data_IF_187410588877
#
_entry.id   IF_187410588877
#
_cell.length_a   1.000
_cell.length_b   1.000
_cell.length_c   1.000
_cell.angle_alpha   90.00
_cell.angle_beta   90.00
_cell.angle_gamma   90.00
#
_symmetry.space_group_name_H-M   'P 1'
#
loop_
_entity.id
_entity.type
_entity.pdbx_description
1 polymer ?
#
# COMPACT_ATOMS: atom_id res chain seq x y z
N UNK A 1 24.76 22.19 29.46
CA UNK A 1 26.59 22.27 29.15
C UNK A 1 26.76 20.83 28.60
N UNK A 2 27.22 20.73 27.32
CA UNK A 2 27.67 19.59 26.51
C UNK A 2 29.03 18.95 26.91
N UNK A 3 29.08 17.72 26.48
CA UNK A 3 30.11 17.05 26.38
C UNK A 3 30.74 17.13 24.94
N UNK A 4 31.67 16.64 24.94
CA UNK A 4 32.31 16.76 23.39
C UNK A 4 32.37 15.45 22.62
N UNK A 5 32.43 15.00 21.66
CA UNK A 5 32.22 13.47 21.04
C UNK A 5 33.12 13.55 19.78
N UNK A 6 34.19 13.34 20.17
CA UNK A 6 34.94 12.63 18.27
C UNK A 6 34.85 11.96 18.10
N UNK A 7 34.25 11.66 16.73
CA UNK A 7 34.47 10.27 15.82
C UNK A 7 35.07 9.96 14.98
N UNK A 8 36.03 9.26 15.18
CA UNK A 8 36.95 8.73 14.27
C UNK A 8 36.22 8.03 13.45
N UNK A 9 36.18 8.70 11.89
CA UNK A 9 35.82 7.40 10.71
C UNK A 9 37.00 7.60 10.04
N UNK A 10 36.70 6.06 9.79
CA UNK A 10 37.61 4.95 8.69
C UNK A 10 37.66 6.00 6.97
N UNK A 11 38.36 5.89 5.98
CA UNK A 11 38.25 6.20 4.91
C UNK A 11 37.16 5.63 4.08
N UNK A 12 36.41 6.48 3.60
CA UNK A 12 35.54 5.49 3.00
C UNK A 12 36.01 4.79 1.99
N UNK A 13 35.09 3.62 1.53
CA UNK A 13 35.36 2.77 0.66
C UNK A 13 35.38 3.05 -0.96
N UNK A 14 36.12 2.48 -2.20
CA UNK A 14 36.37 2.96 -3.27
C UNK A 14 34.97 3.22 -4.07
N UNK A 15 34.82 4.29 -4.36
CA UNK A 15 33.16 4.53 -4.75
C UNK A 15 32.33 4.96 -4.01
N UNK A 16 32.49 5.22 -2.92
CA UNK A 16 31.56 5.80 -1.32
C UNK A 16 32.32 7.06 -0.95
N UNK A 17 32.91 7.45 -1.86
CA UNK A 17 34.02 8.71 -1.64
C UNK A 17 32.71 9.81 -1.16
N UNK A 18 31.77 10.41 -2.08
CA UNK A 18 30.91 11.29 -1.89
C UNK A 18 29.97 10.67 -1.32
N UNK A 19 29.63 9.44 -1.04
CA UNK A 19 27.82 8.96 -0.39
C UNK A 19 28.24 10.07 0.99
N UNK A 20 27.08 10.31 1.50
CA UNK A 20 26.54 10.64 2.76
C UNK A 20 26.41 10.16 3.98
N UNK A 21 27.49 10.33 5.27
CA UNK A 21 27.54 9.65 6.32
C UNK A 21 26.23 10.35 7.29
N UNK A 22 25.49 9.56 7.64
CA UNK A 22 24.36 9.63 8.54
C UNK A 22 24.36 9.12 10.09
N UNK A 23 25.04 9.76 11.07
CA UNK A 23 25.05 8.90 12.56
C UNK A 23 23.58 9.66 13.35
N UNK A 24 22.88 8.84 13.37
CA UNK A 24 21.66 9.19 14.35
C UNK A 24 22.03 8.83 15.91
N UNK A 25 21.77 9.85 16.84
CA UNK A 25 22.00 9.63 18.04
C UNK A 25 20.59 9.88 18.99
N UNK A 26 20.15 9.02 19.82
CA UNK A 26 18.86 8.90 20.34
C UNK A 26 18.97 9.02 21.55
N UNK A 27 18.17 9.81 22.18
CA UNK A 27 18.26 9.99 23.69
C UNK A 27 16.59 10.27 24.35
N UNK A 28 15.98 9.45 24.46
CA UNK A 28 14.49 9.21 24.71
C UNK A 28 13.79 9.83 23.12
N UNK A 29 12.57 11.00 23.58
CA UNK A 29 11.90 11.10 22.15
C UNK A 29 13.07 12.71 21.63
N UNK A 30 14.20 12.75 21.92
CA UNK A 30 15.83 13.26 21.08
C UNK A 30 16.60 12.47 20.69
N UNK A 31 16.60 13.09 19.19
CA UNK A 31 17.16 12.72 17.95
C UNK A 31 18.35 13.93 17.68
N UNK A 32 19.60 13.07 17.13
CA UNK A 32 20.25 14.32 17.28
C UNK A 32 21.12 13.49 15.56
N UNK A 33 20.97 14.12 14.58
CA UNK A 33 21.83 13.52 13.19
C UNK A 33 23.22 14.04 12.76
N UNK A 34 23.97 13.56 12.53
CA UNK A 34 25.35 13.71 12.30
C UNK A 34 25.99 13.35 10.84
N UNK A 35 26.70 14.27 10.95
CA UNK A 35 27.54 13.99 9.44
C UNK A 35 28.67 13.99 9.41
N UNK A 36 29.35 12.67 10.19
CA UNK A 36 31.05 12.77 10.35
C UNK A 36 31.74 12.53 9.38
N UNK A 37 33.16 13.14 8.81
CA UNK A 37 33.99 12.89 7.66
C UNK A 37 35.11 11.88 7.79
N UNK A 38 35.17 11.61 6.70
CA UNK A 38 36.60 10.65 7.08
C UNK A 38 37.78 11.18 7.62
N UNK A 39 38.12 10.46 8.70
CA UNK A 39 39.22 10.85 9.81
C UNK A 39 38.32 11.32 10.81
N UNK A 40 38.88 12.34 11.90
CA UNK A 40 38.39 13.17 13.08
C UNK A 40 37.58 14.34 13.02
N UNK A 41 36.37 14.00 13.50
CA UNK A 41 35.35 15.09 13.31
C UNK A 41 34.79 14.87 14.95
N UNK A 42 35.08 16.09 15.43
CA UNK A 42 34.18 16.80 16.63
C UNK A 42 32.44 17.35 17.03
N UNK A 43 31.77 17.09 17.91
CA UNK A 43 30.64 17.28 17.80
C UNK A 43 30.25 18.10 19.24
N UNK A 44 29.56 19.37 19.32
CA UNK A 44 29.36 19.51 20.94
C UNK A 44 27.83 18.80 21.11
N UNK A 45 27.80 18.26 21.93
CA UNK A 45 26.37 17.03 22.07
C UNK A 45 25.97 17.27 23.57
N UNK A 46 24.82 17.68 24.23
CA UNK A 46 24.22 17.27 25.13
C UNK A 46 24.76 16.24 25.90
N UNK A 47 25.27 16.01 27.53
CA UNK A 47 25.04 15.32 28.68
C UNK A 47 24.17 14.28 28.17
N UNK A 48 24.76 13.14 28.86
CA UNK A 48 23.38 11.87 28.45
C UNK A 48 23.91 10.77 28.05
N UNK A 49 22.99 9.30 27.94
CA UNK A 49 22.99 8.29 27.29
C UNK A 49 22.41 8.04 26.48
N UNK A 50 23.18 7.61 24.97
CA UNK A 50 22.34 7.81 23.56
C UNK A 50 22.65 6.64 23.06
N UNK A 51 21.63 5.73 22.97
CA UNK A 51 21.67 5.21 21.77
C UNK A 51 21.94 5.69 20.22
N UNK A 52 23.12 4.95 19.56
CA UNK A 52 24.05 5.25 18.28
C UNK A 52 23.78 4.29 17.31
N UNK A 53 23.44 4.92 15.97
CA UNK A 53 23.09 4.26 14.65
C UNK A 53 23.19 4.62 13.89
N UNK A 54 23.96 4.24 12.60
CA UNK A 54 24.17 4.21 11.23
C UNK A 54 23.75 3.69 10.31
N UNK A 55 23.31 4.14 9.22
CA UNK A 55 22.33 3.37 7.96
C UNK A 55 24.11 3.13 7.54
N UNK A 56 23.63 1.95 6.26
CA UNK A 56 24.63 1.77 5.08
C UNK A 56 25.26 2.93 4.27
N UNK A 57 26.12 2.91 4.13
CA UNK A 57 26.35 3.81 2.81
C UNK A 57 26.68 2.93 1.72
N UNK A 58 26.19 3.99 1.03
CA UNK A 58 25.46 3.65 -0.46
C UNK A 58 25.68 4.83 -1.69
N UNK A 59 25.81 4.57 -2.62
CA UNK A 59 25.49 5.32 -3.82
C UNK A 59 24.12 6.08 -3.63
N UNK A 60 23.36 7.07 -4.16
CA UNK A 60 22.31 7.60 -4.88
C UNK A 60 21.21 6.03 -5.58
N UNK A 61 22.14 5.57 -6.54
CA UNK A 61 21.72 5.07 -7.69
C UNK A 61 21.16 3.46 -7.00
N UNK A 62 22.12 3.10 -5.83
CA UNK A 62 22.10 2.07 -5.01
C UNK A 62 22.99 0.80 -5.31
N UNK A 63 23.85 1.06 -6.20
CA UNK A 63 24.70 0.10 -7.15
C UNK A 63 25.99 -0.11 -6.40
N UNK A 64 26.44 0.72 -5.25
CA UNK A 64 27.60 0.38 -4.28
C UNK A 64 27.35 1.12 -2.81
N UNK A 65 27.48 -0.26 -1.97
CA UNK A 65 27.03 -0.65 -0.32
C UNK A 65 28.16 -0.82 0.38
N UNK A 66 28.49 -0.08 1.22
CA UNK A 66 29.36 -0.80 2.63
C UNK A 66 28.61 -0.82 3.63
N UNK A 67 28.12 -1.73 4.66
CA UNK A 67 27.62 -1.66 5.83
C UNK A 67 28.39 -0.52 6.86
N UNK A 68 27.41 -0.27 7.43
CA UNK A 68 28.42 1.17 8.80
C UNK A 68 29.30 0.23 9.98
N UNK A 69 29.76 0.29 10.22
CA UNK A 69 30.22 -0.43 11.75
C UNK A 69 30.90 0.47 12.93
N UNK A 70 30.07 0.59 13.72
CA UNK A 70 30.45 1.46 14.88
C UNK A 70 30.87 0.46 16.07
N UNK A 71 31.96 0.99 16.81
CA UNK A 71 32.94 0.20 17.68
C UNK A 71 31.98 0.07 18.97
N UNK A 72 30.66 0.74 19.33
CA UNK A 72 29.78 1.20 20.41
C UNK A 72 28.15 1.72 19.99
N UNK A 73 27.43 0.81 20.21
CA UNK A 73 25.88 1.16 20.24
C UNK A 73 25.15 2.09 20.59
N UNK A 74 25.68 2.19 21.84
CA UNK A 74 25.50 3.55 23.23
C UNK A 74 26.77 3.86 23.20
N UNK A 75 26.08 5.44 23.54
CA UNK A 75 27.03 6.30 24.23
C UNK A 75 27.19 7.27 25.35
N UNK A 76 27.72 7.06 26.25
CA UNK A 76 27.40 7.97 27.68
C UNK A 76 28.18 9.20 27.67
N UNK A 77 27.61 10.13 27.13
CA UNK A 77 28.30 11.70 26.85
C UNK A 77 28.58 12.46 28.40
N UNK A 78 29.32 12.49 28.39
CA UNK A 78 29.87 13.29 30.19
C UNK A 78 30.70 14.70 29.92
N UNK A 79 29.53 15.85 31.01
CA UNK A 79 29.53 16.84 30.81
C UNK A 79 31.41 17.34 30.96
N UNK A 80 31.36 18.47 29.74
CA UNK A 80 33.50 18.56 30.11
C UNK A 80 34.29 17.99 29.26
N UNK A 81 33.54 16.33 29.00
CA UNK A 81 34.50 15.42 28.52
C UNK A 81 34.56 15.29 27.52
N UNK A 82 35.78 14.44 26.88
CA UNK A 82 35.69 13.62 25.11
C UNK A 82 34.99 12.08 25.52
N UNK A 83 34.16 12.11 24.72
CA UNK A 83 33.97 10.69 24.50
C UNK A 83 34.22 10.48 22.98
N UNK A 84 34.77 9.02 22.39
CA UNK A 84 35.60 8.97 21.39
C UNK A 84 34.31 7.67 20.95
N UNK A 85 34.25 8.02 19.57
CA UNK A 85 33.11 6.62 18.80
C UNK A 85 33.90 6.14 17.79
N UNK A 86 34.32 5.23 17.20
CA UNK A 86 35.26 4.85 15.68
C UNK A 86 34.19 4.62 14.95
N UNK A 87 34.42 4.49 13.49
CA UNK A 87 33.48 3.95 12.57
C UNK A 87 34.43 3.43 11.58
N UNK A 88 33.93 2.14 11.26
CA UNK A 88 34.72 1.27 10.40
C UNK A 88 33.41 1.07 9.09
N UNK A 89 33.84 0.88 7.88
CA UNK A 89 33.47 0.23 6.68
C UNK A 89 33.60 -1.70 6.68
N UNK A 90 32.42 -1.97 6.26
CA UNK A 90 32.61 -2.99 5.44
C UNK A 90 33.56 -3.29 3.93
N UNK A 91 33.45 -4.19 3.59
CA UNK A 91 33.94 -4.46 2.12
C UNK A 91 33.08 -3.90 1.01
N UNK A 92 32.57 -2.97 0.31
CA UNK A 92 32.18 -2.37 -0.79
C UNK A 92 31.82 -3.45 -1.55
N UNK A 93 30.31 -3.76 -1.53
CA UNK A 93 29.31 -5.02 -2.27
C UNK A 93 28.76 -3.95 -3.77
N UNK A 94 28.95 -4.24 -4.30
CA UNK A 94 28.42 -4.26 -6.22
C UNK A 94 27.25 -4.62 -6.14
N UNK A 95 26.20 -4.08 -7.36
CA UNK A 95 24.94 -4.69 -7.47
C UNK A 95 24.33 -3.83 -8.34
N UNK A 96 23.53 -4.08 -9.61
CA UNK A 96 22.95 -3.71 -10.42
C UNK A 96 21.25 -2.90 -9.71
N UNK A 97 20.89 -2.03 -10.37
CA UNK A 97 19.43 -1.55 -9.82
C UNK A 97 18.98 -1.24 -10.89
N UNK A 98 17.61 -1.19 -10.99
CA UNK A 98 16.44 -1.15 -12.18
C UNK A 98 15.53 -0.12 -11.61
N UNK A 99 15.41 0.82 -11.71
CA UNK A 99 14.28 1.28 -11.56
C UNK A 99 13.29 1.59 -12.90
N UNK A 100 11.63 0.70 -11.92
CA UNK A 100 10.78 0.36 -12.97
C UNK A 100 9.78 1.50 -12.83
N UNK A 101 9.17 1.45 -14.38
CA UNK A 101 8.10 2.94 -14.24
C UNK A 101 6.62 2.35 -15.11
N UNK A 102 6.16 2.52 -14.66
CA UNK A 102 4.82 2.05 -15.76
C UNK A 102 4.03 3.85 -16.30
N UNK A 103 4.19 4.06 -17.38
CA UNK A 103 3.71 5.60 -17.88
C UNK A 103 3.13 5.72 -18.79
N UNK A 104 1.55 4.65 -18.67
CA UNK A 104 1.06 5.15 -19.93
C UNK A 104 0.15 6.68 -19.28
N UNK A 105 -0.41 7.11 -20.48
CA UNK A 105 -1.42 8.23 -20.66
C UNK A 105 -2.84 7.92 -19.55
N UNK A 106 -3.04 9.19 -18.92
CA UNK A 106 -4.33 8.97 -17.98
C UNK A 106 -5.54 8.47 -19.18
N UNK A 107 -5.65 8.77 -20.78
CA UNK A 107 -6.25 8.82 -21.43
C UNK A 107 -6.30 7.08 -21.76
N UNK A 108 -5.17 6.37 -21.57
CA UNK A 108 -4.97 4.85 -22.34
C UNK A 108 -6.10 4.00 -20.66
N UNK A 109 -6.63 3.30 -22.05
CA UNK A 109 -7.83 1.80 -20.91
C UNK A 109 -7.09 1.05 -20.06
N UNK A 110 -5.70 0.67 -19.67
CA UNK A 110 -4.97 0.03 -18.89
C UNK A 110 -4.49 1.04 -17.76
N UNK A 111 -4.94 2.49 -17.64
CA UNK A 111 -4.47 3.68 -17.14
C UNK A 111 -5.05 3.36 -15.33
N UNK A 112 -5.93 3.06 -15.18
CA UNK A 112 -6.25 2.41 -13.72
C UNK A 112 -6.51 0.93 -13.29
N UNK A 113 -5.92 0.02 -14.37
CA UNK A 113 -5.74 -1.14 -14.15
C UNK A 113 -4.40 -1.97 -13.61
N UNK A 114 -4.74 -2.74 -12.79
CA UNK A 114 -3.52 -3.52 -11.91
C UNK A 114 -2.39 -4.27 -12.68
N UNK A 115 -1.56 -4.04 -12.98
CA UNK A 115 -0.77 -4.62 -14.15
C UNK A 115 0.57 -5.55 -13.46
N UNK A 116 0.37 -7.46 -13.90
CA UNK A 116 1.63 -8.06 -13.22
C UNK A 116 2.33 -7.66 -13.50
N UNK A 117 3.52 -7.10 -13.04
CA UNK A 117 5.35 -6.72 -13.64
C UNK A 117 6.28 -7.77 -13.41
N UNK A 118 6.66 -8.42 -13.81
CA UNK A 118 7.80 -9.82 -13.63
C UNK A 118 8.77 -9.51 -13.77
N UNK A 119 9.84 -9.45 -12.69
CA UNK A 119 10.99 -9.60 -13.26
C UNK A 119 11.73 -10.81 -13.25
N UNK A 120 12.71 -10.93 -14.14
CA UNK A 120 13.05 -12.64 -14.26
C UNK A 120 15.18 -12.02 -14.35
N UNK A 121 15.74 -13.26 -13.64
CA UNK A 121 17.12 -13.18 -13.99
C UNK A 121 17.62 -14.39 -14.53
N UNK A 122 18.45 -14.34 -16.01
CA UNK A 122 18.85 -15.71 -16.93
C UNK A 122 17.39 -16.14 -17.13
N UNK A 123 16.79 -15.46 -17.68
CA UNK A 123 15.19 -16.28 -18.03
C UNK A 123 14.17 -17.00 -16.64
N UNK A 124 14.81 -16.87 -15.42
CA UNK A 124 14.08 -17.16 -14.22
C UNK A 124 13.36 -16.04 -13.63
N UNK A 125 12.08 -16.29 -13.39
CA UNK A 125 11.24 -15.53 -12.71
C UNK A 125 11.46 -15.49 -11.30
N UNK A 126 12.01 -14.46 -10.84
CA UNK A 126 12.60 -14.18 -9.18
C UNK A 126 11.19 -13.35 -8.34
N UNK A 127 10.92 -12.30 -9.64
CA UNK A 127 9.58 -11.28 -8.08
C UNK A 127 8.35 -11.01 -9.74
N UNK A 128 7.34 -10.68 -8.72
CA UNK A 128 6.27 -10.30 -9.70
C UNK A 128 5.72 -9.14 -8.74
N UNK A 129 5.38 -8.29 -9.14
CA UNK A 129 4.87 -6.94 -8.41
C UNK A 129 3.51 -6.48 -9.57
N UNK A 130 2.63 -5.67 -8.44
CA UNK A 130 1.39 -5.53 -9.38
C UNK A 130 1.32 -3.63 -8.92
N UNK A 131 1.40 -3.41 -10.40
CA UNK A 131 1.69 -1.72 -10.26
C UNK A 131 0.98 -1.48 -11.39
N UNK A 132 0.22 0.34 -10.89
CA UNK A 132 -0.58 0.70 -12.01
C UNK A 132 -0.11 1.93 -12.60
N UNK A 133 -0.30 2.65 -13.92
CA UNK A 133 0.28 3.40 -14.26
C UNK A 133 0.59 4.42 -13.72
N UNK A 134 1.67 5.50 -13.86
CA UNK A 134 2.31 6.45 -12.75
C UNK A 134 3.28 6.03 -11.72
N UNK A 135 3.04 4.35 -11.31
CA UNK A 135 3.43 4.17 -10.51
C UNK A 135 4.99 3.64 -10.81
N UNK A 136 6.24 3.89 -9.95
CA UNK A 136 7.74 3.83 -9.83
C UNK A 136 7.93 2.64 -9.26
N UNK A 137 8.98 1.57 -9.27
CA UNK A 137 9.01 0.83 -7.82
C UNK A 137 11.07 0.32 -8.78
N UNK A 138 11.71 0.53 -7.75
CA UNK A 138 13.06 0.41 -7.49
C UNK A 138 13.15 -0.89 -6.96
N UNK A 139 14.57 -1.69 -7.87
CA UNK A 139 14.64 -3.35 -7.38
C UNK A 139 16.01 -2.86 -7.52
N UNK A 140 16.54 -3.75 -5.93
CA UNK A 140 18.20 -3.24 -5.38
C UNK A 140 18.62 -4.55 -5.26
N UNK A 141 20.08 -4.67 -5.20
CA UNK A 141 20.95 -5.42 -4.51
C UNK A 141 20.59 -6.71 -5.81
N UNK A 142 20.46 -6.74 -6.66
CA UNK A 142 20.23 -7.38 -8.12
C UNK A 142 22.17 -8.15 -8.59
N UNK A 143 22.14 -9.05 -8.87
CA UNK A 143 23.45 -9.38 -9.77
C UNK A 143 24.58 -8.52 -10.48
N UNK A 144 26.02 -8.93 -10.29
CA UNK A 144 26.52 -7.94 -11.06
C UNK A 144 27.17 -8.69 -12.78
N UNK A 145 26.55 -9.97 -12.45
CA UNK A 145 26.53 -10.33 -13.88
C UNK A 145 25.28 -11.60 -14.31
N UNK A 146 25.47 -11.54 -15.84
CA UNK A 146 23.89 -11.99 -16.12
C UNK A 146 22.60 -11.44 -17.10
N UNK A 147 21.97 -11.80 -17.40
CA UNK A 147 21.00 -11.19 -17.98
C UNK A 147 19.60 -10.37 -17.24
N UNK A 148 18.89 -9.36 -17.07
CA UNK A 148 17.66 -9.02 -16.66
C UNK A 148 16.71 -8.97 -17.49
N UNK A 149 15.56 -9.56 -16.97
CA UNK A 149 14.11 -9.45 -18.38
C UNK A 149 13.12 -8.41 -17.47
N UNK A 150 12.52 -7.82 -17.86
CA UNK A 150 11.49 -7.07 -17.30
C UNK A 150 10.37 -7.44 -17.98
N UNK A 151 8.80 -7.80 -17.79
CA UNK A 151 8.14 -7.77 -18.82
C UNK A 151 6.65 -7.70 -18.54
N UNK A 152 5.89 -7.21 -18.28
CA UNK A 152 4.40 -6.93 -17.79
C UNK A 152 3.47 -8.31 -18.23
N UNK A 153 2.59 -8.81 -17.59
CA UNK A 153 1.41 -9.74 -18.47
C UNK A 153 0.59 -9.17 -19.37
N UNK A 154 0.11 -10.07 -20.31
CA UNK A 154 -0.72 -9.81 -21.10
C UNK A 154 -2.09 -9.16 -20.69
N UNK A 155 -2.61 -8.35 -21.09
CA UNK A 155 -4.29 -7.72 -20.74
C UNK A 155 -4.96 -7.93 -22.03
N UNK A 156 -6.19 -8.53 -21.35
CA UNK A 156 -7.41 -8.83 -22.40
C UNK A 156 -8.64 -8.20 -21.64
N UNK A 157 -9.19 -6.80 -22.18
CA UNK A 157 -9.84 -6.35 -22.03
C UNK A 157 -10.62 -5.06 -22.70
N UNK A 158 -12.45 -5.10 -22.40
CA UNK A 158 -12.85 -4.50 -23.56
C UNK A 158 -12.63 -5.53 -24.99
N UNK A 159 -12.49 -7.26 -25.40
CA UNK A 159 -11.79 -7.13 -26.71
C UNK A 159 -10.68 -6.44 -26.96
N UNK A 160 -10.09 -6.22 -26.62
CA UNK A 160 -8.63 -5.56 -26.90
C UNK A 160 -7.66 -6.11 -26.10
N UNK A 161 -6.52 -7.22 -26.74
CA UNK A 161 -5.17 -7.39 -26.39
C UNK A 161 -4.47 -7.09 -26.15
N UNK A 162 -3.81 -6.31 -24.92
CA UNK A 162 -2.55 -5.12 -24.63
C UNK A 162 -1.35 -6.21 -24.44
N UNK A 163 -0.51 -6.02 -25.43
CA UNK A 163 1.15 -6.85 -25.04
C UNK A 163 2.11 -5.61 -24.44
N UNK A 164 2.88 -5.66 -24.24
CA UNK A 164 3.97 -4.86 -23.69
C UNK A 164 5.54 -5.60 -24.37
N UNK A 165 6.03 -4.59 -25.01
CA UNK A 165 7.94 -5.13 -25.00
C UNK A 165 8.57 -5.80 -23.95
N UNK A 166 9.38 -6.89 -23.80
CA UNK A 166 9.98 -7.30 -22.98
C UNK A 166 11.23 -6.73 -22.85
N UNK A 167 11.53 -5.88 -21.70
CA UNK A 167 12.39 -4.91 -21.46
C UNK A 167 13.82 -5.82 -21.09
N UNK A 168 14.49 -5.68 -21.86
CA UNK A 168 15.99 -7.14 -21.47
C UNK A 168 17.05 -5.90 -21.52
N UNK A 169 18.43 -7.03 -20.44
CA UNK A 169 19.79 -5.82 -20.44
C UNK A 169 20.83 -6.79 -19.46
N UNK A 170 21.62 -6.17 -19.49
CA UNK A 170 22.85 -6.54 -18.83
C UNK A 170 22.84 -6.52 -16.96
N UNK A 171 22.79 -7.33 -16.27
CA UNK A 171 23.42 -7.09 -14.95
C UNK A 171 25.00 -7.03 -15.01
N UNK A 172 25.37 -5.76 -14.70
CA UNK A 172 26.37 -4.98 -14.86
C UNK A 172 26.92 -3.94 -14.05
N UNK A 173 26.23 -3.89 -12.60
CA UNK A 173 26.67 -2.95 -11.53
C UNK A 173 26.39 -1.35 -11.90
N UNK A 174 25.49 -1.39 -12.76
CA UNK A 174 24.67 0.00 -13.05
C UNK A 174 23.21 0.04 -12.97
N UNK A 175 22.76 1.58 -12.98
CA UNK A 175 21.28 2.10 -12.84
C UNK A 175 20.52 1.82 -14.32
N UNK A 176 19.73 1.11 -14.23
CA UNK A 176 18.99 0.60 -15.60
C UNK A 176 17.65 1.37 -15.16
N UNK A 177 17.17 2.73 -15.93
CA UNK A 177 15.92 2.88 -16.37
C UNK A 177 15.16 2.26 -17.22
N UNK A 178 13.46 1.80 -16.48
CA UNK A 178 13.27 0.98 -17.42
C UNK A 178 11.46 1.71 -17.09
N UNK A 179 11.03 1.95 -18.28
CA UNK A 179 9.47 2.98 -18.40
C UNK A 179 9.24 2.25 -19.45
N UNK A 180 7.74 0.94 -18.95
CA UNK A 180 6.48 0.97 -20.23
C UNK A 180 5.86 1.91 -20.52
N UNK A 181 5.97 2.76 -21.47
CA UNK A 181 5.37 3.74 -21.94
C UNK A 181 4.23 3.11 -23.19
N UNK A 182 4.29 2.23 -23.34
CA UNK A 182 3.75 2.12 -25.13
C UNK A 182 2.73 0.67 -24.44
N UNK A 183 1.52 -0.04 -25.44
CA UNK A 183 1.14 -0.90 -25.75
C UNK A 183 1.17 -1.51 -26.89
N UNK A 184 1.28 -2.74 -27.48
CA UNK A 184 0.30 -3.14 -28.60
C UNK A 184 -0.91 -3.90 -28.59
N UNK A 185 -1.54 -3.36 -29.55
CA UNK A 185 -3.44 -3.44 -29.37
C UNK A 185 -3.93 -4.09 -30.24
N UNK A 186 -4.41 -5.47 -30.22
CA UNK A 186 -4.84 -6.33 -31.06
C UNK A 186 -5.96 -6.15 -30.64
N UNK A 187 -7.06 -6.31 -31.72
CA UNK A 187 -8.67 -6.43 -31.94
C UNK A 187 -8.76 -7.59 -31.83
N UNK A 188 -9.32 -8.45 -30.44
CA UNK A 188 -10.11 -9.65 -30.44
C UNK A 188 -11.84 -9.32 -30.70
N UNK A 189 -11.90 -8.50 -31.18
CA UNK A 189 -13.99 -8.70 -31.30
C UNK A 189 -14.53 -9.33 -32.31
N UNK A 190 -15.23 -9.94 -32.06
CA UNK A 190 -15.32 -11.84 -33.05
C UNK A 190 -17.11 -11.73 -33.14
N UNK A 191 -17.02 -12.00 -34.71
CA UNK A 191 -18.33 -12.07 -35.55
C UNK A 191 -19.21 -12.51 -34.79
N UNK A 192 -19.97 -12.85 -33.59
CA UNK A 192 -20.70 -13.63 -32.94
C UNK A 192 -20.80 -12.82 -31.60
N UNK A 193 -20.40 -11.97 -31.38
CA UNK A 193 -20.69 -11.19 -30.04
C UNK A 193 -22.05 -10.37 -29.97
N UNK A 194 -22.61 -10.78 -28.23
CA UNK A 194 -23.65 -10.40 -27.91
C UNK A 194 -23.60 -8.92 -27.56
N UNK A 195 -24.48 -8.41 -27.44
CA UNK A 195 -25.38 -7.32 -26.79
C UNK A 195 -25.49 -7.55 -25.47
N UNK A 196 -24.79 -6.50 -24.42
CA UNK A 196 -25.48 -6.41 -22.98
C UNK A 196 -26.24 -5.53 -22.70
N UNK A 197 -27.06 -5.41 -21.90
CA UNK A 197 -28.24 -4.77 -21.57
C UNK A 197 -28.17 -5.14 -19.51
N UNK A 198 -27.86 -3.46 -19.13
CA UNK A 198 -27.47 -3.92 -17.94
C UNK A 198 -28.76 -2.85 -17.38
N UNK A 199 -29.52 -3.56 -16.49
CA UNK A 199 -30.85 -2.94 -16.18
C UNK A 199 -30.47 -2.68 -14.78
N UNK A 200 -30.48 -1.60 -14.08
CA UNK A 200 -30.13 -1.11 -12.66
C UNK A 200 -31.54 -0.80 -11.91
N UNK A 201 -32.18 -1.31 -11.16
CA UNK A 201 -32.89 -0.86 -9.94
C UNK A 201 -32.16 -0.37 -8.69
N UNK A 202 -32.84 0.82 -8.24
CA UNK A 202 -32.25 1.41 -7.08
C UNK A 202 -33.27 2.01 -6.19
N UNK A 203 -33.01 1.43 -5.02
CA UNK A 203 -33.99 2.21 -3.82
C UNK A 203 -34.15 3.61 -3.71
N UNK A 204 -32.99 4.46 -4.15
CA UNK A 204 -32.78 5.42 -3.90
C UNK A 204 -32.08 6.55 -5.52
N UNK A 205 -32.00 6.79 -5.66
CA UNK A 205 -30.85 7.48 -6.39
C UNK A 205 -29.99 8.52 -5.79
N UNK A 206 -28.72 7.89 -6.01
CA UNK A 206 -27.57 8.52 -5.63
C UNK A 206 -26.81 8.88 -6.26
N UNK A 207 -25.99 10.28 -6.07
CA UNK A 207 -25.60 11.26 -6.69
C UNK A 207 -23.44 10.96 -6.90
N UNK A 208 -23.57 9.25 -7.21
CA UNK A 208 -22.22 8.60 -6.99
C UNK A 208 -22.28 7.77 -8.49
N UNK A 209 -21.20 7.23 -9.15
CA UNK A 209 -21.04 5.91 -9.89
C UNK A 209 -20.41 4.53 -9.13
N UNK A 210 -20.76 3.45 -10.15
CA UNK A 210 -20.14 2.41 -9.87
C UNK A 210 -19.34 1.75 -10.78
N UNK A 211 -18.85 0.50 -10.84
CA UNK A 211 -18.39 -0.06 -11.75
C UNK A 211 -18.80 -1.60 -11.65
N UNK A 212 -18.96 -2.25 -13.25
CA UNK A 212 -19.13 -3.72 -13.15
C UNK A 212 -17.70 -4.57 -13.64
N UNK A 213 -17.19 -5.35 -13.68
CA UNK A 213 -16.36 -6.24 -14.16
C UNK A 213 -16.66 -7.72 -14.40
N UNK A 214 -16.46 -8.12 -15.40
CA UNK A 214 -16.66 -9.67 -15.90
C UNK A 214 -15.27 -10.26 -16.55
N UNK A 215 -15.46 -11.18 -15.72
CA UNK A 215 -13.95 -11.76 -16.06
C UNK A 215 -14.40 -13.36 -16.40
N UNK A 216 -13.62 -14.01 -17.56
CA UNK A 216 -13.95 -15.46 -17.04
C UNK A 216 -12.66 -15.67 -16.77
N UNK A 217 -12.71 -17.68 -16.53
CA UNK A 217 -11.72 -18.28 -15.82
C UNK A 217 -10.49 -18.72 -16.42
N UNK A 218 -10.12 -18.11 -17.68
CA UNK A 218 -8.98 -18.55 -18.54
C UNK A 218 -7.92 -18.10 -17.65
N UNK A 219 -6.67 -18.57 -18.62
CA UNK A 219 -5.22 -18.36 -17.78
C UNK A 219 -4.56 -16.88 -18.58
N UNK A 220 -5.05 -15.94 -19.22
CA UNK A 220 -4.76 -14.57 -19.70
C UNK A 220 -5.88 -14.15 -19.57
N UNK A 221 -7.07 -13.69 -18.53
CA UNK A 221 -8.67 -13.56 -18.78
C UNK A 221 -8.52 -12.75 -19.65
N UNK A 222 -10.44 -12.72 -19.99
CA UNK A 222 -10.87 -12.02 -20.95
C UNK A 222 -11.83 -11.03 -20.00
N UNK A 223 -11.42 -9.95 -20.15
CA UNK A 223 -12.27 -9.24 -19.15
C UNK A 223 -13.12 -7.86 -19.42
N UNK A 224 -14.62 -7.44 -19.04
CA UNK A 224 -14.88 -6.19 -19.51
C UNK A 224 -15.49 -5.50 -18.59
N UNK A 225 -14.65 -3.93 -18.77
CA UNK A 225 -14.98 -3.08 -17.24
C UNK A 225 -16.03 -1.96 -18.01
N UNK A 226 -16.64 -1.92 -17.11
CA UNK A 226 -18.37 -0.99 -17.60
C UNK A 226 -17.93 0.14 -15.90
N UNK A 227 -17.37 1.20 -16.59
CA UNK A 227 -17.38 2.40 -15.42
C UNK A 227 -18.66 2.77 -15.74
N UNK A 228 -18.44 4.37 -14.14
CA UNK A 228 -19.47 5.32 -14.41
C UNK A 228 -21.05 4.98 -14.86
N UNK A 229 -21.00 3.94 -14.38
CA UNK A 229 -22.36 3.42 -13.88
C UNK A 229 -23.65 4.30 -13.06
N UNK A 230 -24.48 4.94 -13.45
CA UNK A 230 -25.30 5.75 -12.78
C UNK A 230 -25.90 4.96 -11.84
N UNK A 231 -25.72 5.01 -10.32
CA UNK A 231 -26.51 4.84 -9.14
C UNK A 231 -27.96 5.07 -9.32
N UNK A 232 -28.54 5.16 -9.94
CA UNK A 232 -29.96 5.13 -10.40
C UNK A 232 -31.06 4.16 -11.18
N UNK A 233 -32.24 4.27 -10.60
CA UNK A 233 -32.99 3.16 -11.95
C UNK A 233 -32.86 3.68 -13.17
N UNK A 234 -32.60 2.73 -14.12
CA UNK A 234 -31.93 2.90 -15.05
C UNK A 234 -32.15 1.80 -16.18
N UNK A 235 -32.37 1.40 -17.76
CA UNK A 235 -31.34 0.33 -18.37
C UNK A 235 -30.67 1.24 -19.73
N UNK A 236 -29.54 0.09 -20.11
CA UNK A 236 -28.23 1.17 -20.53
C UNK A 236 -27.73 -0.16 -21.77
N UNK A 237 -27.08 -0.12 -22.65
CA UNK A 237 -26.54 -0.74 -23.31
C UNK A 237 -25.61 -0.41 -24.15
N UNK A 238 -24.19 -0.76 -22.94
CA UNK A 238 -22.59 -0.52 -23.18
C UNK A 238 -22.58 -0.60 -24.84
N UNK A 239 -21.18 0.12 -25.13
CA UNK A 239 -21.31 -0.13 -26.62
C UNK A 239 -20.16 -1.05 -26.95
N UNK A 240 -19.92 -1.97 -25.94
CA UNK A 240 -19.18 -3.27 -26.34
C UNK A 240 -19.59 -4.66 -26.27
N UNK A 241 -19.16 -5.59 -27.01
CA UNK A 241 -19.72 -6.48 -27.85
C UNK A 241 -19.15 -7.63 -27.08
N UNK A 242 -20.02 -8.87 -26.20
CA UNK A 242 -19.52 -9.47 -25.16
C UNK A 242 -18.99 -10.37 -26.18
N UNK A 243 -17.95 -11.33 -26.28
CA UNK A 243 -17.89 -12.72 -27.06
C UNK A 243 -18.42 -13.87 -26.25
N UNK A 244 -18.39 -15.05 -26.72
CA UNK A 244 -19.02 -15.79 -26.55
C UNK A 244 -18.35 -16.51 -25.00
N UNK A 245 -19.05 -17.13 -23.88
CA UNK A 245 -17.98 -17.69 -22.72
C UNK A 245 -19.06 -17.41 -21.12
N UNK A 246 -18.55 -17.70 -20.45
CA UNK A 246 -18.63 -17.50 -18.87
C UNK A 246 -18.12 -16.61 -18.24
N UNK A 247 -18.79 -15.83 -17.64
CA UNK A 247 -18.10 -14.91 -17.12
C UNK A 247 -19.14 -14.58 -15.58
N UNK A 248 -17.89 -14.83 -14.35
CA UNK A 248 -17.74 -14.16 -13.25
C UNK A 248 -18.19 -12.88 -13.39
N UNK A 249 -18.72 -12.22 -12.47
CA UNK A 249 -19.30 -10.99 -12.15
C UNK A 249 -18.69 -10.45 -11.20
N UNK A 250 -17.53 -9.36 -11.35
CA UNK A 250 -17.24 -8.38 -9.95
C UNK A 250 -17.69 -6.99 -9.73
N UNK A 251 -18.05 -6.98 -8.91
CA UNK A 251 -18.90 -5.90 -8.30
C UNK A 251 -18.51 -5.46 -7.08
N UNK A 252 -17.98 -3.82 -6.77
CA UNK A 252 -17.55 -3.18 -5.46
C UNK A 252 -18.76 -2.40 -4.77
N UNK A 253 -19.33 -2.63 -3.72
CA UNK A 253 -19.55 -2.27 -2.27
C UNK A 253 -19.42 -0.10 -2.79
N UNK A 254 -20.20 0.63 -2.79
CA UNK A 254 -19.60 1.92 -2.89
C UNK A 254 -20.18 2.68 -1.03
N UNK A 255 -19.25 3.80 -1.14
CA UNK A 255 -19.67 4.43 -0.08
C UNK A 255 -19.88 5.80 -0.04
N UNK A 256 -20.76 6.54 0.22
CA UNK A 256 -20.70 7.53 -0.70
C UNK A 256 -22.01 8.32 0.40
N UNK A 257 -21.17 9.50 1.18
CA UNK A 257 -21.84 10.51 2.12
C UNK A 257 -21.64 9.92 3.23
N UNK A 258 -20.56 8.32 3.81
CA UNK A 258 -21.02 7.67 4.93
C UNK A 258 -22.12 6.74 5.10
N UNK A 259 -22.66 6.64 3.70
CA UNK A 259 -23.43 5.60 3.45
C UNK A 259 -22.80 4.42 3.00
N UNK A 260 -22.81 3.05 2.85
CA UNK A 260 -22.66 1.93 2.23
C UNK A 260 -23.85 1.59 1.28
N UNK A 261 -23.70 1.30 0.05
CA UNK A 261 -24.35 0.67 -0.86
C UNK A 261 -23.93 -0.43 -1.36
N UNK A 262 -25.07 -1.28 -1.14
CA UNK A 262 -24.70 -3.11 -1.60
C UNK A 262 -24.98 -2.46 -3.07
N UNK A 263 -24.16 -3.58 -4.33
CA UNK A 263 -24.57 -3.54 -5.54
C UNK A 263 -24.53 -4.95 -5.56
N UNK A 264 -25.54 -5.38 -6.12
CA UNK A 264 -26.01 -6.83 -5.52
C UNK A 264 -25.97 -7.44 -7.65
N UNK A 265 -25.89 -8.11 -8.00
CA UNK A 265 -26.01 -8.56 -9.45
C UNK A 265 -26.36 -9.93 -9.57
N UNK A 266 -27.30 -10.11 -10.37
CA UNK A 266 -28.12 -11.52 -10.46
C UNK A 266 -28.31 -11.65 -11.84
N UNK A 267 -27.94 -12.83 -12.37
CA UNK A 267 -26.81 -13.97 -12.24
C UNK A 267 -25.55 -13.24 -11.62
N UNK A 268 -24.68 -14.17 -11.09
CA UNK A 268 -23.53 -13.80 -10.14
C UNK A 268 -22.54 -14.11 -11.71
N UNK A 269 -22.79 -15.44 -12.33
CA UNK A 269 -22.24 -15.84 -13.12
C UNK A 269 -22.91 -15.42 -14.49
N UNK A 270 -22.63 -14.99 -16.12
CA UNK A 270 -22.90 -14.59 -16.73
C UNK A 270 -23.09 -15.60 -18.03
N UNK A 271 -23.23 -16.78 -18.33
CA UNK A 271 -23.56 -16.88 -19.84
C UNK A 271 -23.38 -16.48 -21.07
N UNK A 272 -22.39 -16.15 -22.06
CA UNK A 272 -22.75 -15.69 -23.01
C UNK A 272 -22.88 -16.33 -24.24
N UNK A 273 -24.06 -16.68 -24.86
CA UNK A 273 -24.44 -16.95 -25.99
C UNK A 273 -24.38 -16.42 -27.18
N UNK A 274 -24.15 -17.36 -28.45
CA UNK A 274 -23.87 -16.56 -29.72
C UNK A 274 -25.11 -15.86 -30.43
N UNK A 275 -25.09 -14.64 -30.30
CA UNK A 275 -26.37 -13.25 -31.27
C UNK A 275 -27.55 -13.50 -30.53
N UNK A 276 -27.29 -13.54 -29.08
CA UNK A 276 -28.58 -13.91 -27.77
C UNK A 276 -28.39 -12.50 -27.22
N UNK A 277 -30.09 -12.02 -27.06
CA UNK A 277 -29.61 -11.04 -26.54
C UNK A 277 -29.56 -10.87 -24.69
N UNK A 278 -28.87 -10.03 -24.36
CA UNK A 278 -28.34 -10.40 -22.65
C UNK A 278 -29.22 -9.13 -22.04
N UNK A 279 -29.45 -9.59 -20.71
CA UNK A 279 -29.53 -8.56 -19.39
C UNK A 279 -29.44 -8.68 -18.21
N UNK A 280 -28.58 -8.12 -18.12
CA UNK A 280 -27.95 -8.43 -16.25
C UNK A 280 -28.36 -6.92 -15.68
N UNK A 281 -29.07 -7.76 -14.34
CA UNK A 281 -29.85 -6.99 -13.80
C UNK A 281 -29.11 -6.69 -12.10
N UNK A 282 -28.82 -5.57 -11.66
CA UNK A 282 -28.28 -4.79 -11.12
C UNK A 282 -29.31 -4.32 -9.91
N UNK A 283 -28.87 -4.82 -9.04
CA UNK A 283 -30.22 -4.18 -7.76
C UNK A 283 -28.79 -3.26 -6.67
N UNK A 284 -29.50 -1.89 -6.60
CA UNK A 284 -28.42 -0.93 -5.34
C UNK A 284 -29.58 -0.89 -4.33
N UNK A 285 -28.70 -1.70 -3.27
CA UNK A 285 -29.58 -1.06 -1.73
C UNK A 285 -29.16 -0.29 -0.63
N UNK A 286 -29.32 0.40 -0.09
CA UNK A 286 -29.34 1.22 0.72
C UNK A 286 -28.51 0.26 1.95
N UNK A 287 -26.96 0.23 2.65
CA UNK A 287 -26.35 -0.35 3.58
C UNK A 287 -26.42 0.64 5.05
N UNK A 288 -25.91 0.01 6.10
CA UNK A 288 -25.48 0.99 7.12
C UNK A 288 -24.76 2.71 6.68
N UNK A 289 -25.61 3.48 7.74
CA UNK A 289 -24.72 4.35 7.62
C UNK A 289 -23.87 4.36 8.83
N UNK A 290 -22.46 4.81 8.73
CA UNK A 290 -21.08 4.64 9.22
C UNK A 290 -20.83 5.78 10.24
N UNK A 291 -21.78 6.92 9.74
CA UNK A 291 -21.82 8.03 10.59
C UNK A 291 -22.38 8.01 12.11
N UNK A 292 -21.35 7.59 12.81
CA UNK A 292 -22.04 7.76 14.43
C UNK A 292 -22.45 8.77 14.84
N UNK A 293 -24.09 9.18 15.72
CA UNK A 293 -24.26 10.27 16.13
C UNK A 293 -23.28 10.97 17.25
N UNK A 294 -22.78 11.97 17.30
CA UNK A 294 -22.05 11.84 18.18
C UNK A 294 -20.20 12.07 18.05
N UNK A 295 -20.05 11.59 16.79
CA UNK A 295 -18.91 10.91 16.34
C UNK A 295 -18.12 12.06 14.86
N UNK A 296 -16.79 12.37 14.90
CA UNK A 296 -16.70 13.33 13.66
C UNK A 296 -16.61 12.22 12.59
N UNK A 297 -16.81 13.04 11.56
CA UNK A 297 -16.73 12.58 10.36
C UNK A 297 -15.77 12.29 9.54
N UNK A 298 -14.79 11.04 10.12
CA UNK A 298 -13.57 10.58 9.81
C UNK A 298 -13.79 8.68 10.43
N UNK A 299 -13.36 7.92 9.49
CA UNK A 299 -13.16 6.58 10.07
C UNK A 299 -12.12 6.76 10.93
N UNK A 300 -13.23 5.93 12.29
CA UNK A 300 -12.17 5.54 13.46
C UNK A 300 -11.85 4.26 13.48
N UNK A 301 -10.57 3.66 13.74
CA UNK A 301 -10.50 2.27 14.29
C UNK A 301 -10.46 1.84 15.69
N UNK A 302 -11.24 1.16 16.17
CA UNK A 302 -10.98 0.93 17.94
C UNK A 302 -10.58 -0.45 17.68
N UNK A 303 -9.69 -0.61 18.24
CA UNK A 303 -8.66 -1.41 18.79
C UNK A 303 -9.38 -1.66 20.49
N UNK A 304 -8.91 -3.14 21.20
CA UNK A 304 -8.52 -3.03 22.71
C UNK A 304 -7.63 -2.99 22.97
N UNK A 305 -7.34 -1.79 24.07
CA UNK A 305 -6.05 -1.80 24.96
C UNK A 305 -6.26 -1.81 26.07
N UNK A 306 -5.29 -2.50 26.44
CA UNK A 306 -4.96 -2.93 28.22
C UNK A 306 -5.01 -1.53 29.01
N UNK A 307 -4.44 -0.52 28.09
CA UNK A 307 -4.26 0.71 28.82
C UNK A 307 -3.09 0.47 30.01
N UNK A 308 -2.26 -0.49 29.72
CA UNK A 308 -0.64 -0.82 30.18
C UNK A 308 -0.12 0.69 30.43
N UNK A 309 1.05 1.00 31.16
CA UNK A 309 1.96 2.08 30.98
C UNK A 309 2.43 2.52 29.96
N UNK A 310 2.76 0.94 29.55
CA UNK A 310 3.85 1.01 27.79
C UNK A 310 3.03 1.63 26.89
N UNK A 311 1.75 1.55 26.74
CA UNK A 311 0.69 2.18 25.42
C UNK A 311 0.17 3.25 25.10
N UNK A 312 0.42 3.80 26.58
CA UNK A 312 -0.21 5.81 26.46
C UNK A 312 0.41 6.29 25.33
N UNK A 313 1.62 6.34 25.45
CA UNK A 313 2.48 7.39 24.18
C UNK A 313 2.23 6.24 22.73
N UNK A 314 1.78 5.01 22.77
CA UNK A 314 1.21 4.43 21.36
C UNK A 314 0.00 4.90 20.83
N UNK A 315 -0.83 5.26 21.69
CA UNK A 315 -1.92 5.49 21.57
C UNK A 315 -1.90 7.36 20.96
N UNK A 316 -1.04 7.62 21.87
CA UNK A 316 -0.67 9.36 21.61
C UNK A 316 0.01 9.65 20.55
N UNK A 317 0.96 8.76 19.88
CA UNK A 317 1.97 8.48 18.67
C UNK A 317 0.96 8.27 17.59
N UNK A 318 -0.39 7.61 17.89
CA UNK A 318 -1.26 7.02 16.48
C UNK A 318 -2.24 8.56 16.56
N UNK A 319 -2.67 9.05 17.20
CA UNK A 319 -3.50 10.36 17.12
C UNK A 319 -4.55 9.62 17.50
N UNK A 320 -4.90 8.90 18.48
CA UNK A 320 -6.19 8.49 18.72
C UNK A 320 -6.75 9.20 19.18
N UNK A 321 -8.42 9.87 18.25
CA UNK A 321 -9.43 11.24 18.45
C UNK A 321 -10.03 10.56 19.76
N UNK A 322 -10.29 9.27 19.84
CA UNK A 322 -11.25 8.71 21.16
C UNK A 322 -11.02 7.53 21.33
N UNK A 323 -11.28 7.42 23.16
CA UNK A 323 -10.38 6.35 23.65
C UNK A 323 -11.62 5.62 24.43
N UNK A 324 -12.47 4.33 24.03
CA UNK A 324 -13.52 4.13 25.06
C UNK A 324 -13.24 2.77 25.74
N UNK A 325 -13.37 2.71 26.88
CA UNK A 325 -13.40 1.81 28.22
C UNK A 325 -14.57 0.71 28.12
N UNK A 326 -14.60 -0.44 27.83
CA UNK A 326 -15.61 -1.35 28.58
C UNK A 326 -15.63 -0.91 29.68
N UNK A 327 -16.69 -1.04 30.19
CA UNK A 327 -17.37 -1.10 31.79
C UNK A 327 -17.04 -2.32 31.82
N UNK A 328 -16.32 -3.16 32.87
CA UNK A 328 -16.13 -3.93 33.32
C UNK A 328 -15.14 -4.32 34.67
N UNK A 329 -15.54 -4.97 35.64
CA UNK A 329 -14.60 -5.28 36.83
C UNK A 329 -13.16 -5.02 36.59
N UNK A 330 -12.59 -5.35 35.42
CA UNK A 330 -10.94 -5.84 35.18
C UNK A 330 -10.97 -5.15 33.87
N UNK A 331 -11.69 -4.61 33.28
CA UNK A 331 -11.63 -3.81 31.73
C UNK A 331 -11.47 -5.28 30.33
N UNK A 332 -12.00 -6.24 30.87
CA UNK A 332 -12.07 -7.39 30.17
C UNK A 332 -13.93 -7.38 29.50
N UNK A 333 -14.32 -7.28 30.01
CA UNK A 333 -15.72 -7.13 30.20
C UNK A 333 -16.75 -8.14 30.43
N UNK A 334 -17.48 -8.09 31.13
CA UNK A 334 -17.96 -9.37 32.12
C UNK A 334 -19.06 -10.57 30.96
N UNK A 335 -18.27 -11.23 30.93
CA UNK A 335 -18.85 -12.54 29.59
C UNK A 335 -20.54 -13.29 30.32
N UNK A 336 -20.55 -12.52 31.52
CA UNK A 336 -21.80 -13.89 32.45
C UNK A 336 -22.46 -13.09 33.08
N UNK A 337 -22.42 -11.73 32.96
CA UNK A 337 -23.58 -10.57 34.29
C UNK A 337 -23.72 -9.37 32.87
N UNK A 338 -24.71 -8.87 33.19
CA UNK A 338 -24.93 -7.43 33.44
C UNK A 338 -24.70 -6.55 34.06
N UNK A 339 -24.36 -5.41 34.14
CA UNK A 339 -23.40 -4.69 35.22
C UNK A 339 -24.76 -4.13 35.94
N UNK A 340 -24.42 -4.15 36.96
CA UNK A 340 -25.71 -3.76 38.22
C UNK A 340 -26.14 -2.76 37.69
N UNK A 341 -27.15 -2.09 37.68
CA UNK A 341 -27.71 -0.73 37.10
C UNK A 341 -27.37 0.11 38.51
N UNK A 342 -26.66 0.01 39.44
CA UNK A 342 -26.58 0.02 40.84
C UNK A 342 -24.58 1.02 40.20
N UNK A 343 -24.34 0.26 39.79
CA UNK A 343 -22.91 0.33 39.50
C UNK A 343 -22.67 1.19 38.14
N UNK A 344 -23.83 1.90 37.49
CA UNK A 344 -23.73 3.35 36.78
C UNK A 344 -23.45 3.87 37.69
N UNK A 345 -22.63 4.33 37.73
CA UNK A 345 -21.62 5.51 38.18
C UNK A 345 -22.85 6.89 36.92
N UNK A 346 -23.64 7.30 36.84
CA UNK A 346 -24.30 8.18 35.98
C UNK A 346 -22.82 9.49 36.08
N UNK A 347 -22.38 9.12 34.82
CA UNK A 347 -21.50 10.92 34.69
C UNK A 347 -22.98 11.34 34.24
N UNK A 348 -23.37 12.37 35.03
CA UNK A 348 -24.20 13.43 34.51
C UNK A 348 -23.44 14.21 34.19
N UNK A 349 -23.46 13.88 32.89
CA UNK A 349 -23.53 15.42 31.37
C UNK A 349 -23.46 14.71 30.42
N UNK A 350 -24.67 14.16 29.82
CA UNK A 350 -25.45 14.46 28.56
C UNK A 350 -24.77 12.68 27.76
N UNK A 351 -26.05 11.34 28.47
CA UNK A 351 -26.18 10.80 27.94
C UNK A 351 -27.09 10.68 26.66
N UNK A 352 -27.58 10.66 25.39
CA UNK A 352 -28.17 10.07 24.67
C UNK A 352 -27.50 8.08 24.32
N UNK A 353 -28.32 7.17 24.61
CA UNK A 353 -27.22 5.93 25.09
C UNK A 353 -27.97 4.94 23.97
N UNK A 354 -26.46 4.66 23.17
CA UNK A 354 -26.41 3.88 22.11
C UNK A 354 -25.89 2.36 23.00
N UNK A 355 -27.02 1.50 22.82
CA UNK A 355 -26.89 -0.03 22.78
C UNK A 355 -26.34 -0.73 22.00
N UNK A 356 -24.60 -1.24 21.99
CA UNK A 356 -24.29 -1.99 21.09
C UNK A 356 -24.28 -3.26 21.58
N UNK A 357 -24.82 -4.41 20.80
CA UNK A 357 -24.78 -5.62 20.73
C UNK A 357 -23.85 -6.04 19.66
N UNK A 358 -22.95 -6.79 20.68
CA UNK A 358 -21.96 -7.65 19.50
C UNK A 358 -22.21 -9.10 19.96
N UNK A 359 -23.41 -9.44 18.90
CA UNK A 359 -23.44 -11.24 18.63
C UNK A 359 -22.54 -11.90 18.31
N UNK A 360 -21.69 -12.36 18.64
CA UNK A 360 -20.57 -13.25 18.25
C UNK A 360 -21.88 -14.31 17.15
N UNK A 361 -22.22 -14.76 16.38
CA UNK A 361 -22.72 -16.14 16.02
C UNK A 361 -21.55 -16.94 15.02
N UNK A 362 -21.01 -18.00 15.82
CA UNK A 362 -20.02 -18.79 14.81
C UNK A 362 -20.55 -19.30 13.69
#
# INVERSE_FOLDING_TARGET
MAGELAVTCAAFPAGLENAALELILVRGEKSETLHPKAGITRFNIDAGAYAVTAAELRTAEGTIRAAVQLNASELTITKGQLTQLDITFAQAEYSTTLDLAVNLPATHALYNEDLSVVYMENGVAKQRYTMRAGQKQRLELLPVTGIYSVRIDDVKLNNIHYTFDVASGALDNQLHNIAFTNTHQNDESQSASTKLTISIDAEKTVASTFSLRLVDDSTTPRQYLFTDLAMKASSLTPPVELAPGLYQIESATVIHNGIVYYIDVAPQTLSVEKNTALTLAVIITEGANLRVKGFPDFLSFGGCANMSPSNVDDLAEARVSSLFKYSGDDGMGDASAYLDPAERTDDKNHSDGARCRCQNRR
#
